data_IF_818756562519
#
_entry.id   IF_818756562519
#
_cell.length_a   1.000
_cell.length_b   1.000
_cell.length_c   1.000
_cell.angle_alpha   90.00
_cell.angle_beta   90.00
_cell.angle_gamma   90.00
#
_symmetry.space_group_name_H-M   'P 1'
#
loop_
_entity.id
_entity.type
_entity.pdbx_description
1 polymer ?
#
# COMPACT_ATOMS: atom_id res chain seq x y z
N UNK A 1 -9.06 11.56 1.39
CA UNK A 1 -10.13 10.17 0.65
C UNK A 1 -11.30 10.13 1.10
N UNK A 2 -12.36 9.90 1.08
CA UNK A 2 -13.34 9.47 1.94
C UNK A 2 -12.93 8.57 2.73
N UNK A 3 -13.85 7.90 4.31
CA UNK A 3 -12.79 7.03 4.94
C UNK A 3 -13.73 7.09 5.53
N UNK A 4 -13.93 6.01 5.82
CA UNK A 4 -15.06 5.44 7.53
C UNK A 4 -14.06 5.45 8.36
N UNK A 5 -14.49 6.58 9.83
CA UNK A 5 -13.70 6.85 10.33
C UNK A 5 -13.61 6.04 11.78
N UNK A 6 -14.40 4.91 11.81
CA UNK A 6 -14.38 3.58 12.47
C UNK A 6 -13.52 2.88 12.25
N UNK A 7 -13.76 2.10 10.70
CA UNK A 7 -12.95 0.97 10.17
C UNK A 7 -11.88 1.35 9.55
N UNK A 8 -12.09 2.60 9.05
CA UNK A 8 -10.37 2.99 8.22
C UNK A 8 -11.00 2.49 6.85
N UNK A 9 -12.17 1.94 6.38
CA UNK A 9 -12.53 1.75 5.27
C UNK A 9 -12.74 2.83 4.39
N UNK A 10 -11.57 2.68 3.10
CA UNK A 10 -11.51 3.86 1.82
C UNK A 10 -13.41 3.56 0.93
N UNK A 11 -13.61 4.47 0.98
CA UNK A 11 -14.94 4.46 0.04
C UNK A 11 -15.01 4.55 -1.12
N UNK A 12 -13.77 5.67 -1.20
CA UNK A 12 -12.81 5.85 -2.69
C UNK A 12 -11.83 5.09 -3.14
N UNK A 13 -11.69 4.73 -4.18
CA UNK A 13 -10.35 3.45 -4.22
C UNK A 13 -9.80 4.30 -5.63
N UNK A 14 -8.52 3.48 -6.36
CA UNK A 14 -7.96 3.69 -7.25
C UNK A 14 -9.32 2.64 -8.33
N UNK A 15 -9.22 3.03 -9.71
CA UNK A 15 -10.05 2.06 -10.01
C UNK A 15 -9.58 0.43 -10.60
N UNK A 16 -8.12 0.78 -10.55
CA UNK A 16 -7.00 -0.51 -10.65
C UNK A 16 -7.09 -1.11 -9.65
N UNK A 17 -7.70 -0.99 -8.19
CA UNK A 17 -7.75 -1.37 -6.69
C UNK A 17 -8.88 -2.07 -6.98
N UNK A 18 -10.17 -1.18 -7.17
CA UNK A 18 -11.90 -1.71 -7.34
C UNK A 18 -11.60 -2.66 -8.09
N UNK A 19 -10.70 -2.96 -9.32
CA UNK A 19 -11.04 -3.97 -10.34
C UNK A 19 -10.19 -5.25 -9.37
N UNK A 20 -9.51 -5.53 -8.48
CA UNK A 20 -8.66 -6.19 -7.91
C UNK A 20 -9.63 -6.81 -6.70
N UNK A 21 -10.29 -6.04 -5.88
CA UNK A 21 -11.36 -6.11 -4.72
C UNK A 21 -12.60 -6.94 -6.11
N UNK A 22 -13.19 -6.41 -6.65
CA UNK A 22 -13.83 -7.03 -7.77
C UNK A 22 -13.19 -8.76 -7.71
N UNK A 23 -12.20 -8.55 -8.17
CA UNK A 23 -11.67 -9.86 -8.43
C UNK A 23 -11.58 -10.99 -7.39
N UNK A 24 -11.37 -10.74 -6.43
CA UNK A 24 -11.12 -11.29 -4.67
C UNK A 24 -12.39 -11.44 -4.79
N UNK A 25 -13.82 -10.72 -4.62
CA UNK A 25 -14.96 -11.17 -4.46
C UNK A 25 -15.77 -12.21 -5.29
N UNK A 26 -14.97 -12.96 -6.52
CA UNK A 26 -15.05 -14.27 -7.00
C UNK A 26 -14.62 -15.21 -6.60
N UNK A 27 -14.05 -15.30 -5.26
CA UNK A 27 -13.36 -16.76 -4.52
C UNK A 27 -13.53 -16.31 -2.87
N UNK A 28 -13.81 -15.38 -2.70
CA UNK A 28 -13.90 -14.82 -1.04
C UNK A 28 -15.19 -13.48 -0.90
N UNK A 29 -15.64 -14.24 0.68
CA UNK A 29 -17.05 -13.03 0.59
C UNK A 29 -16.41 -11.75 0.90
N UNK A 30 -17.46 -11.16 1.46
CA UNK A 30 -17.44 -9.53 1.04
C UNK A 30 -16.80 -8.73 2.28
N UNK A 31 -17.12 -9.67 3.35
CA UNK A 31 -16.27 -9.29 4.79
C UNK A 31 -14.83 -9.74 4.78
N UNK A 32 -14.28 -10.67 3.88
CA UNK A 32 -13.00 -10.94 3.58
C UNK A 32 -12.37 -10.53 3.20
N UNK A 33 -12.61 -9.03 2.08
CA UNK A 33 -12.13 -8.16 1.29
C UNK A 33 -12.25 -7.20 1.72
N UNK A 34 -10.99 -6.16 2.00
CA UNK A 34 -10.87 -4.88 2.05
C UNK A 34 -10.44 -4.11 2.14
N UNK A 35 -10.71 -2.94 1.22
CA UNK A 35 -9.95 -1.65 0.96
C UNK A 35 -9.62 -0.50 2.32
N UNK A 36 -8.40 -0.36 2.35
CA UNK A 36 -8.18 0.36 3.74
C UNK A 36 -7.71 1.66 3.28
N UNK A 37 -8.03 2.75 4.07
CA UNK A 37 -7.27 3.79 4.16
C UNK A 37 -5.66 4.10 4.10
N UNK A 38 -4.71 4.15 3.77
CA UNK A 38 -3.40 3.80 4.42
C UNK A 38 -3.09 4.79 5.54
N UNK A 39 -3.85 5.58 6.06
CA UNK A 39 -3.85 6.58 7.47
C UNK A 39 -4.48 6.07 8.74
N UNK A 40 -5.23 4.53 8.23
CA UNK A 40 -5.88 3.99 9.17
C UNK A 40 -5.68 2.59 9.49
N UNK A 41 -3.65 1.99 9.05
CA UNK A 41 -3.99 0.59 8.93
C UNK A 41 -4.18 0.48 10.06
N UNK A 42 -3.45 0.80 11.33
CA UNK A 42 -3.64 0.01 12.78
C UNK A 42 -5.24 -0.21 13.00
N UNK A 43 -5.85 0.52 12.20
CA UNK A 43 -8.26 0.44 12.53
C UNK A 43 -8.25 -0.89 11.50
N UNK A 44 -7.44 -1.32 10.51
CA UNK A 44 -8.06 -1.97 9.36
C UNK A 44 -7.41 -3.53 9.28
N UNK A 45 -6.21 -3.36 9.80
CA UNK A 45 -5.16 -4.69 9.85
C UNK A 45 -5.61 -5.21 11.48
N UNK A 46 -5.54 -6.90 11.51
CA UNK A 46 -5.63 -7.37 12.53
C UNK A 46 -5.35 -8.92 12.46
N UNK A 47 -5.68 -9.39 13.56
CA UNK A 47 -5.15 -10.81 13.92
C UNK A 47 -5.57 -12.34 12.64
N UNK A 48 -6.75 -11.26 12.16
CA UNK A 48 -7.12 -12.88 10.68
C UNK A 48 -6.92 -11.77 9.98
N UNK A 49 -6.32 -10.89 9.21
CA UNK A 49 -5.36 -10.44 8.38
C UNK A 49 -4.40 -11.60 8.08
N UNK A 50 -4.59 -12.00 6.74
CA UNK A 50 -3.78 -13.14 6.08
C UNK A 50 -3.00 -12.35 5.10
N UNK A 51 -3.59 -11.54 4.36
CA UNK A 51 -2.48 -11.25 3.48
C UNK A 51 -3.09 -9.34 3.07
N UNK A 52 -1.85 -8.49 3.58
CA UNK A 52 -2.02 -7.28 2.98
C UNK A 52 -1.03 -6.78 1.73
N UNK A 53 -2.19 -6.01 0.86
CA UNK A 53 -2.03 -5.73 -0.48
C UNK A 53 -1.70 -4.17 -0.56
N UNK A 54 -0.61 -4.27 -0.87
CA UNK A 54 0.18 -2.44 -1.56
C UNK A 54 -0.16 -2.18 -3.02
N UNK A 55 -1.27 -1.12 -3.38
CA UNK A 55 -1.15 -0.81 -4.84
C UNK A 55 0.01 0.50 -4.57
N UNK A 56 1.09 0.39 -5.92
CA UNK A 56 1.87 1.90 -5.62
C UNK A 56 1.99 2.34 -6.94
N UNK A 57 1.98 3.43 -7.17
CA UNK A 57 2.42 4.36 -8.24
C UNK A 57 3.85 4.57 -8.72
N UNK A 58 4.39 5.11 -7.80
CA UNK A 58 5.98 5.62 -7.84
C UNK A 58 6.53 5.39 -6.20
N UNK A 59 6.77 4.11 -5.80
CA UNK A 59 7.11 3.73 -4.41
C UNK A 59 8.57 4.80 -4.18
N UNK A 60 9.53 4.82 -4.71
CA UNK A 60 10.54 5.17 -4.70
C UNK A 60 10.84 6.96 -5.47
N UNK A 61 9.75 7.28 -5.95
CA UNK A 61 9.60 8.79 -6.62
C UNK A 61 10.69 8.84 -7.82
N UNK A 62 10.97 7.81 -8.29
CA UNK A 62 11.85 7.62 -9.34
C UNK A 62 11.28 7.34 -10.89
N UNK A 63 9.53 8.05 -11.05
CA UNK A 63 9.02 8.24 -12.45
C UNK A 63 9.49 9.44 -12.73
N UNK A 64 9.25 10.22 -14.32
CA UNK A 64 9.55 11.34 -14.70
C UNK A 64 9.08 12.34 -13.88
N UNK A 65 7.72 12.13 -13.71
CA UNK A 65 7.24 13.57 -13.20
C UNK A 65 7.62 13.61 -11.71
N UNK A 66 7.56 13.19 -10.88
CA UNK A 66 8.37 13.01 -9.70
C UNK A 66 9.54 13.46 -9.55
N UNK A 67 10.30 13.10 -10.17
CA UNK A 67 12.03 13.44 -10.06
C UNK A 67 12.08 15.04 -11.11
N UNK A 68 11.13 15.50 -11.59
CA UNK A 68 11.02 16.45 -12.23
C UNK A 68 10.17 17.89 -11.24
N UNK A 69 9.23 17.20 -10.54
CA UNK A 69 8.89 17.96 -9.40
C UNK A 69 9.46 18.12 -7.94
N UNK A 70 10.45 16.89 -7.66
CA UNK A 70 11.49 17.07 -6.53
C UNK A 70 13.03 16.95 -6.89
N UNK A 71 14.04 17.28 -7.54
CA UNK A 71 14.71 16.98 -8.11
C UNK A 71 16.01 16.83 -7.18
N UNK A 72 15.76 17.33 -6.04
CA UNK A 72 16.80 17.03 -4.53
C UNK A 72 16.48 16.97 -3.62
N UNK A 73 14.92 16.37 -3.44
CA UNK A 73 14.87 16.06 -2.24
C UNK A 73 14.11 14.70 -2.57
N UNK A 74 13.82 14.10 -1.06
CA UNK A 74 12.81 12.75 -0.99
C UNK A 74 11.49 13.07 -1.73
N UNK A 75 10.69 12.70 -2.68
CA UNK A 75 9.49 12.77 -3.49
C UNK A 75 8.37 12.66 -2.02
N UNK A 76 7.62 13.38 -1.98
CA UNK A 76 6.46 13.50 -0.96
C UNK A 76 5.56 11.95 -0.89
N UNK A 77 5.95 11.36 -2.41
CA UNK A 77 5.19 10.01 -2.39
C UNK A 77 6.31 8.93 -1.65
N UNK A 78 7.39 9.11 -1.97
CA UNK A 78 8.19 8.39 -1.38
C UNK A 78 7.74 7.91 0.36
N UNK A 79 8.39 9.46 0.73
CA UNK A 79 8.36 9.66 2.10
C UNK A 79 6.79 9.01 2.74
N UNK A 80 5.70 9.19 1.83
CA UNK A 80 4.60 8.59 2.58
C UNK A 80 4.66 6.71 2.69
N UNK A 81 5.00 6.88 1.44
CA UNK A 81 5.01 4.74 1.03
C UNK A 81 6.14 4.53 2.04
N UNK A 82 7.57 5.05 2.51
CA UNK A 82 8.20 4.85 3.46
C UNK A 82 7.23 4.46 5.00
N UNK A 83 6.64 5.75 5.32
CA UNK A 83 6.10 5.92 6.63
C UNK A 83 4.88 4.73 6.61
N UNK A 84 4.01 4.66 5.59
CA UNK A 84 3.49 2.99 5.56
C UNK A 84 3.58 2.22 5.31
N UNK A 85 5.08 1.55 5.06
CA UNK A 85 5.73 0.47 4.90
C UNK A 85 6.14 0.23 6.58
N UNK A 86 6.77 1.15 7.43
CA UNK A 86 6.85 0.96 8.70
C UNK A 86 5.85 0.92 9.40
N UNK A 87 5.14 1.33 9.34
CA UNK A 87 3.96 1.15 10.04
C UNK A 87 3.34 -0.56 9.42
N UNK A 88 3.19 -1.36 8.45
CA UNK A 88 2.80 -1.99 7.64
C UNK A 88 3.90 -3.22 8.20
N UNK A 89 5.47 -3.05 8.70
CA UNK A 89 6.19 -3.76 9.36
C UNK A 89 6.39 -4.10 10.88
N UNK A 90 5.34 -3.36 11.53
CA UNK A 90 5.18 -2.88 13.19
C UNK A 90 3.75 -4.24 13.29
N UNK A 91 2.59 -3.66 12.41
CA UNK A 91 1.31 -4.59 12.06
C UNK A 91 2.11 -6.05 11.83
N UNK A 92 2.86 -6.58 11.22
CA UNK A 92 3.29 -7.73 10.94
C UNK A 92 3.56 -8.65 11.37
N UNK A 93 5.00 -7.71 12.22
CA UNK A 93 5.19 -8.55 13.43
C UNK A 93 3.88 -8.63 14.59
N UNK A 94 3.24 -7.95 14.88
CA UNK A 94 2.05 -8.40 15.60
C UNK A 94 1.28 -9.26 15.29
N UNK A 95 0.44 -9.30 13.84
CA UNK A 95 -0.25 -10.22 13.52
C UNK A 95 0.38 -11.33 12.40
N UNK A 96 1.32 -11.50 11.62
CA UNK A 96 1.88 -12.95 11.22
C UNK A 96 0.72 -12.41 9.69
N UNK A 97 1.12 -11.75 9.14
CA UNK A 97 0.39 -11.70 7.61
C UNK A 97 1.56 -11.75 6.77
N UNK A 98 0.78 -11.85 4.98
CA UNK A 98 2.22 -11.57 4.02
C UNK A 98 1.57 -10.16 3.61
N UNK A 99 2.72 -9.92 2.63
CA UNK A 99 2.79 -8.71 2.14
C UNK A 99 3.05 -9.03 0.86
N UNK A 100 2.26 -8.22 -0.28
CA UNK A 100 1.93 -8.40 -1.88
C UNK A 100 1.92 -6.79 -2.09
N UNK A 101 3.09 -6.05 -2.76
CA UNK A 101 3.47 -4.60 -3.84
C UNK A 101 3.18 -5.46 -5.01
N UNK A 102 2.05 -4.26 -5.61
CA UNK A 102 1.84 -4.26 -7.14
C UNK A 102 1.78 -3.03 -7.60
N UNK A 103 1.13 -2.77 -8.84
CA UNK A 103 0.81 -1.66 -9.90
C UNK A 103 1.89 -0.82 -10.29
N UNK A 104 1.46 -0.08 -10.31
CA UNK A 104 2.68 0.77 -12.07
C UNK A 104 4.11 0.79 -11.60
N UNK A 105 4.10 1.19 -10.37
CA UNK A 105 5.61 1.61 -9.65
C UNK A 105 6.05 0.18 -9.13
N UNK A 106 5.20 -0.69 -9.35
CA UNK A 106 5.92 -2.14 -8.34
C UNK A 106 7.78 -2.40 -9.41
N UNK A 107 7.40 -2.35 -10.03
CA UNK A 107 8.88 -2.71 -10.58
C UNK A 107 10.15 -1.94 -10.26
N UNK A 108 10.14 -0.61 -9.43
CA UNK A 108 10.98 0.23 -8.56
C UNK A 108 11.64 -0.89 -7.42
N UNK A 109 10.91 -1.33 -6.58
CA UNK A 109 11.13 -2.66 -5.78
C UNK A 109 11.78 -3.65 -6.05
N UNK A 110 11.45 -4.35 -7.59
CA UNK A 110 11.81 -5.67 -8.34
C UNK A 110 12.88 -5.89 -8.01
N UNK A 111 14.46 -5.01 -8.17
CA UNK A 111 15.28 -5.03 -8.39
C UNK A 111 15.94 -4.56 -7.24
N UNK A 112 16.55 -5.90 -6.56
CA UNK A 112 17.66 -5.97 -5.20
C UNK A 112 18.36 -4.89 -4.59
N UNK A 113 19.36 -4.74 -5.79
CA UNK A 113 20.18 -3.83 -5.29
C UNK A 113 19.66 -2.49 -5.12
N UNK A 114 18.14 -2.06 -5.43
CA UNK A 114 17.73 -0.17 -5.04
C UNK A 114 16.65 -0.45 -3.81
N UNK A 115 16.73 -1.56 -3.28
CA UNK A 115 16.32 -2.00 -1.61
C UNK A 115 17.37 -1.09 -0.91
N UNK A 116 18.73 -1.84 -1.16
CA UNK A 116 19.48 -1.32 -0.16
C UNK A 116 20.28 -0.20 -0.13
N UNK A 117 20.17 0.55 -1.05
CA UNK A 117 20.38 2.18 -1.06
C UNK A 117 19.82 2.98 0.41
N UNK A 118 18.20 2.26 0.38
CA UNK A 118 17.21 3.23 1.35
C UNK A 118 16.73 2.27 2.42
N UNK A 119 17.41 1.65 2.80
CA UNK A 119 16.92 0.99 3.99
C UNK A 119 18.42 1.38 5.16
#
# INVERSE_FOLDING_TARGET
>A
MKTDPVTGEAKVAQVGLRRVESALHQGYDKKDVFVANPEHLAKSIGPDTKVVGINVMDPLGMAPVTTTMAPEKLSYVAMKFKKMCAEIIQLKKKYDFKVAVGGNGAWELAKSDRMKVHG
#
